data_IF_581326310383
#
_entry.id   IF_581326310383
#
_cell.length_a   1.000
_cell.length_b   1.000
_cell.length_c   1.000
_cell.angle_alpha   90.00
_cell.angle_beta   90.00
_cell.angle_gamma   90.00
#
_symmetry.space_group_name_H-M   'P 1'
#
loop_
_entity.id
_entity.type
_entity.pdbx_description
1 polymer ?
#
# COMPACT_ATOMS: atom_id res chain seq x y z
N UNK A 1 -15.34 18.15 -26.95
CA UNK A 1 -14.27 17.15 -26.26
C UNK A 1 -14.25 17.39 -24.97
N UNK A 2 -15.28 16.58 -24.52
CA UNK A 2 -14.95 17.04 -22.81
C UNK A 2 -14.43 15.46 -21.99
N UNK A 3 -12.71 16.08 -22.28
CA UNK A 3 -12.38 15.35 -21.75
C UNK A 3 -12.15 15.82 -20.14
N UNK A 4 -13.23 15.08 -19.29
CA UNK A 4 -13.42 14.77 -18.10
C UNK A 4 -11.77 14.21 -17.54
N UNK A 5 -11.07 15.67 -17.16
CA UNK A 5 -9.66 15.16 -16.50
C UNK A 5 -9.40 14.21 -15.03
N UNK A 6 -8.82 13.19 -15.03
CA UNK A 6 -9.14 12.62 -14.08
C UNK A 6 -8.59 12.89 -12.70
N UNK A 7 -9.22 12.48 -11.54
CA UNK A 7 -8.23 12.81 -9.93
C UNK A 7 -7.21 12.07 -9.97
N UNK A 8 -5.90 12.90 -9.56
CA UNK A 8 -4.49 13.00 -9.43
C UNK A 8 -4.64 12.40 -7.92
N UNK A 9 -3.18 11.57 -7.62
CA UNK A 9 -3.21 11.15 -6.69
C UNK A 9 -1.34 11.11 -6.55
N UNK A 10 -0.88 11.25 -5.71
CA UNK A 10 0.55 10.87 -5.52
C UNK A 10 1.07 10.78 -4.14
N UNK A 11 1.55 9.43 -3.71
CA UNK A 11 2.06 9.10 -2.29
C UNK A 11 3.40 9.64 -2.44
N UNK A 12 4.68 9.69 -1.52
CA UNK A 12 5.52 9.80 -1.73
C UNK A 12 6.01 9.51 0.14
N UNK A 13 6.54 8.22 0.67
CA UNK A 13 6.76 7.59 1.61
C UNK A 13 7.92 7.35 1.62
N UNK A 14 9.03 8.07 3.14
CA UNK A 14 10.28 7.32 3.26
C UNK A 14 10.08 6.31 4.46
N UNK A 15 10.30 4.89 4.07
CA UNK A 15 10.58 4.13 5.51
C UNK A 15 11.62 3.97 6.17
N UNK A 16 11.75 4.56 7.00
CA UNK A 16 12.91 3.93 7.90
C UNK A 16 12.74 2.65 8.70
N UNK A 17 13.48 1.78 8.36
CA UNK A 17 13.09 0.18 9.06
C UNK A 17 14.49 0.25 9.86
N UNK A 18 14.13 -0.74 11.10
CA UNK A 18 15.41 -1.26 11.68
C UNK A 18 14.72 -2.58 11.95
N UNK A 19 15.81 -3.60 11.78
CA UNK A 19 16.06 -5.32 12.21
C UNK A 19 16.88 -5.59 13.15
N UNK A 20 16.73 -6.14 13.77
CA UNK A 20 17.66 -6.99 15.09
C UNK A 20 17.33 -8.33 15.14
N UNK A 21 18.40 -9.00 15.01
CA UNK A 21 18.24 -10.36 14.67
C UNK A 21 18.58 -11.04 16.36
N UNK A 22 17.98 -11.63 16.56
CA UNK A 22 17.96 -12.30 18.16
C UNK A 22 18.27 -13.25 18.21
N UNK A 23 18.35 -14.68 17.25
CA UNK A 23 18.47 -15.82 16.97
C UNK A 23 18.99 -15.93 15.62
N UNK A 24 20.07 -16.90 15.32
CA UNK A 24 20.11 -17.43 13.99
C UNK A 24 18.68 -17.71 13.21
N UNK A 25 17.03 -17.40 13.83
CA UNK A 25 16.09 -18.15 13.09
C UNK A 25 15.22 -16.48 13.22
N UNK A 26 15.62 -16.02 14.34
CA UNK A 26 14.29 -15.32 14.85
C UNK A 26 14.43 -13.63 14.78
N UNK A 27 14.30 -12.99 13.96
CA UNK A 27 14.51 -10.98 14.27
C UNK A 27 13.42 -11.03 14.32
N UNK A 28 13.58 -9.50 15.21
CA UNK A 28 12.27 -8.21 15.35
C UNK A 28 12.47 -6.87 14.12
N UNK A 29 11.85 -6.84 13.16
CA UNK A 29 11.78 -5.78 12.52
C UNK A 29 10.37 -4.50 13.24
N UNK A 30 11.21 -3.33 12.80
CA UNK A 30 10.41 -2.21 12.99
C UNK A 30 10.11 -1.37 12.15
N UNK A 31 9.38 -0.62 11.52
CA UNK A 31 8.94 0.25 10.49
C UNK A 31 8.10 1.22 10.63
N UNK A 32 8.32 2.58 10.51
CA UNK A 32 8.04 3.82 10.47
C UNK A 32 8.29 4.54 9.68
N UNK A 33 6.91 4.68 8.87
CA UNK A 33 6.69 5.35 7.18
C UNK A 33 6.53 6.88 7.65
N UNK A 34 7.29 7.20 6.97
CA UNK A 34 6.44 8.68 6.74
C UNK A 34 6.13 9.24 5.79
N UNK A 35 4.63 10.06 5.46
CA UNK A 35 3.88 10.03 4.47
C UNK A 35 4.07 11.17 3.92
N UNK A 36 3.81 11.75 2.94
CA UNK A 36 3.38 12.89 1.92
C UNK A 36 2.58 12.94 1.15
N UNK A 37 1.81 12.76 1.49
CA UNK A 37 0.64 12.38 0.10
C UNK A 37 -0.06 13.94 -0.48
N UNK A 38 -0.44 13.78 -1.76
CA UNK A 38 -1.05 14.73 -2.29
C UNK A 38 -2.80 13.77 -3.13
N UNK A 39 -3.60 14.82 -3.28
CA UNK A 39 -4.49 14.07 -3.99
C UNK A 39 -5.24 15.63 -4.44
N UNK A 40 -5.59 15.76 -5.50
CA UNK A 40 -6.69 16.47 -6.52
C UNK A 40 -7.83 15.83 -7.33
N UNK A 41 -8.91 16.58 -7.24
CA UNK A 41 -10.01 16.07 -8.04
C UNK A 41 -10.74 17.53 -8.14
N UNK A 42 -11.87 16.88 -9.49
CA UNK A 42 -12.77 17.84 -9.61
C UNK A 42 -14.03 17.53 -9.09
N UNK A 43 -14.93 18.55 -8.23
CA UNK A 43 -16.61 18.33 -7.80
C UNK A 43 -17.06 17.42 -9.26
N UNK A 44 -18.13 16.80 -9.02
CA UNK A 44 -18.19 16.12 -9.75
C UNK A 44 -19.53 16.04 -10.48
N UNK A 45 -20.46 17.13 -9.66
CA UNK A 45 -22.05 17.57 -9.95
C UNK A 45 -21.71 19.25 -10.24
N UNK A 46 -20.78 19.88 -9.98
CA UNK A 46 -20.41 21.44 -10.39
C UNK A 46 -20.88 21.39 -11.76
N UNK A 47 -21.60 22.33 -11.74
CA UNK A 47 -21.87 22.82 -13.74
C UNK A 47 -20.21 22.77 -14.28
N UNK A 48 -20.01 22.51 -15.12
CA UNK A 48 -18.88 22.60 -15.62
C UNK A 48 -18.42 24.03 -15.96
N UNK A 49 -18.87 25.24 -16.09
CA UNK A 49 -18.21 26.55 -15.74
C UNK A 49 -18.06 26.68 -14.29
N UNK A 50 -18.30 26.01 -13.77
CA UNK A 50 -17.96 26.47 -11.50
C UNK A 50 -17.18 25.15 -10.94
N UNK A 51 -17.15 24.11 -12.16
CA UNK A 51 -16.25 23.24 -11.44
C UNK A 51 -14.49 24.01 -10.86
N UNK A 52 -14.44 23.38 -9.76
CA UNK A 52 -13.35 23.98 -8.64
C UNK A 52 -12.35 22.69 -8.62
N UNK A 53 -10.89 23.00 -8.81
CA UNK A 53 -10.41 21.54 -8.37
C UNK A 53 -10.02 21.92 -7.37
N UNK A 54 -9.99 20.34 -6.48
CA UNK A 54 -9.71 20.52 -5.16
C UNK A 54 -8.15 19.87 -5.65
N UNK A 55 -7.38 20.13 -3.91
CA UNK A 55 -6.02 19.43 -3.56
C UNK A 55 -5.91 19.95 -1.95
N UNK A 56 -5.70 18.37 -1.46
CA UNK A 56 -6.22 18.04 -0.38
C UNK A 56 -4.17 17.34 -0.09
N UNK A 57 -3.56 17.86 0.66
CA UNK A 57 -2.48 17.33 1.07
C UNK A 57 -2.31 16.75 2.60
N UNK A 58 -1.83 15.53 2.59
CA UNK A 58 -1.55 14.98 3.94
C UNK A 58 0.04 14.69 4.44
N UNK A 59 0.42 14.88 5.56
CA UNK A 59 1.99 15.04 5.77
C UNK A 59 2.00 14.37 7.60
N UNK A 60 2.27 13.48 7.75
CA UNK A 60 2.70 12.43 9.27
C UNK A 60 3.76 11.28 8.69
N UNK A 61 3.68 10.62 10.24
CA UNK A 61 3.94 9.67 10.57
C UNK A 61 2.71 8.97 10.47
N UNK A 62 3.19 7.65 9.31
CA UNK A 62 2.13 6.50 9.43
C UNK A 62 1.86 5.54 10.53
N UNK A 63 0.99 4.83 10.57
CA UNK A 63 0.97 4.10 11.25
C UNK A 63 2.25 3.07 11.11
N UNK A 64 3.18 2.51 13.05
CA UNK A 64 4.41 2.19 12.74
C UNK A 64 4.03 0.83 12.84
N UNK A 65 5.03 -0.24 12.33
CA UNK A 65 4.74 -1.88 12.67
C UNK A 65 5.92 -2.75 13.30
N UNK A 66 5.24 -3.51 14.22
CA UNK A 66 6.28 -4.14 14.94
C UNK A 66 6.22 -5.69 13.54
N UNK A 67 6.88 -6.48 13.66
CA UNK A 67 6.85 -7.85 13.09
C UNK A 67 7.90 -8.89 13.86
N UNK A 68 7.62 -9.98 14.28
CA UNK A 68 8.64 -10.81 14.77
C UNK A 68 8.42 -11.88 13.68
N UNK A 69 10.12 -12.32 13.17
CA UNK A 69 9.73 -13.14 11.68
C UNK A 69 10.75 -14.03 12.26
N UNK A 70 10.83 -15.69 12.12
CA UNK A 70 11.46 -16.87 11.73
C UNK A 70 11.47 -17.45 11.15
N UNK A 71 12.62 -17.75 10.58
CA UNK A 71 12.77 -19.07 9.66
C UNK A 71 12.81 -20.51 9.98
N UNK A 72 11.89 -21.25 9.05
CA UNK A 72 11.96 -22.47 9.28
C UNK A 72 12.95 -23.52 9.51
N UNK A 73 14.04 -23.01 9.05
CA UNK A 73 15.02 -23.99 8.98
C UNK A 73 16.45 -23.05 9.47
N UNK A 74 16.99 -23.09 10.16
CA UNK A 74 18.46 -22.63 10.43
C UNK A 74 19.23 -22.06 9.39
N UNK A 75 19.24 -20.90 9.06
CA UNK A 75 19.85 -20.29 7.26
C UNK A 75 21.05 -21.00 7.02
N UNK A 76 21.94 -21.64 8.40
CA UNK A 76 23.26 -22.75 8.19
C UNK A 76 22.91 -23.77 7.08
N UNK A 77 21.70 -24.19 7.80
CA UNK A 77 21.66 -25.88 7.60
C UNK A 77 20.84 -25.89 5.77
N UNK A 78 20.24 -24.60 5.40
CA UNK A 78 19.52 -24.65 4.56
C UNK A 78 19.73 -23.12 3.53
N UNK A 79 21.13 -23.39 3.21
CA UNK A 79 21.56 -22.40 2.29
C UNK A 79 21.35 -22.37 0.69
N UNK A 80 20.52 -23.22 -0.03
CA UNK A 80 19.55 -23.38 -1.35
C UNK A 80 18.25 -22.75 -0.99
N UNK A 81 17.73 -22.32 -0.24
CA UNK A 81 16.30 -22.06 0.07
C UNK A 81 15.86 -22.10 1.54
N UNK A 82 15.09 -20.75 2.26
CA UNK A 82 14.49 -21.31 3.20
C UNK A 82 12.87 -20.56 3.12
N UNK A 83 12.51 -20.52 3.93
CA UNK A 83 10.87 -20.17 4.24
C UNK A 83 10.99 -19.16 5.40
N UNK A 84 10.23 -17.66 5.54
CA UNK A 84 10.38 -17.32 7.10
C UNK A 84 8.69 -17.02 7.28
N UNK A 85 8.43 -17.38 8.64
CA UNK A 85 7.18 -16.75 8.68
C UNK A 85 7.15 -15.65 9.57
N UNK A 86 6.12 -14.88 9.51
CA UNK A 86 6.16 -13.41 10.43
C UNK A 86 4.85 -13.17 11.15
N UNK A 87 4.81 -12.73 11.90
CA UNK A 87 3.39 -12.39 12.92
C UNK A 87 3.36 -11.07 13.48
N UNK A 88 3.54 -9.97 13.71
CA UNK A 88 3.38 -8.24 13.84
C UNK A 88 2.03 -7.87 13.75
N UNK A 89 2.42 -6.73 14.50
CA UNK A 89 1.34 -5.51 14.91
C UNK A 89 1.82 -4.39 14.28
N UNK A 90 0.24 -3.68 13.62
CA UNK A 90 0.68 -2.46 13.21
C UNK A 90 -0.71 -1.49 14.24
N UNK A 91 0.27 -0.43 14.38
CA UNK A 91 -0.31 0.35 15.90
C UNK A 91 -0.87 1.52 15.12
N UNK A 92 -1.83 1.96 15.57
CA UNK A 92 -2.77 3.26 15.02
C UNK A 92 -2.09 4.62 15.79
N UNK A 93 -0.65 4.62 15.13
CA UNK A 93 0.29 5.50 15.63
C UNK A 93 0.03 7.09 14.36
N UNK A 94 -0.16 6.70 13.53
CA UNK A 94 -0.49 7.78 12.38
C UNK A 94 -1.67 8.96 12.48
N UNK A 95 -1.79 9.86 11.58
CA UNK A 95 -3.28 10.86 11.73
C UNK A 95 -3.71 10.38 10.95
N UNK A 96 -5.16 9.75 11.45
CA UNK A 96 -5.96 8.97 10.81
C UNK A 96 -6.93 10.18 10.68
N UNK A 97 -7.12 11.35 11.61
CA UNK A 97 -7.92 12.95 10.98
C UNK A 97 -7.30 13.87 10.66
N UNK A 98 -6.37 14.06 9.88
CA UNK A 98 -5.92 14.88 8.61
C UNK A 98 -7.27 15.88 8.07
N UNK A 99 -6.84 16.62 8.34
CA UNK A 99 -8.00 17.69 7.13
C UNK A 99 -7.22 19.01 6.52
N UNK A 100 -8.17 18.86 5.37
CA UNK A 100 -7.82 20.24 4.36
C UNK A 100 -9.10 21.21 4.45
N UNK A 101 -8.96 22.23 4.12
CA UNK A 101 -10.14 22.56 3.68
C UNK A 101 -10.29 22.66 2.13
N UNK A 102 -11.71 22.32 2.29
CA UNK A 102 -12.12 21.91 0.75
C UNK A 102 -13.95 22.45 0.57
N UNK A 103 -14.01 22.15 -0.45
CA UNK A 103 -15.24 22.89 -1.09
C UNK A 103 -16.26 21.83 -0.56
N UNK A 104 -17.70 21.72 -0.55
CA UNK A 104 -18.78 20.36 -0.43
C UNK A 104 -18.89 20.39 -2.14
N UNK A 105 -19.89 19.61 -2.81
CA UNK A 105 -19.83 18.57 -3.79
C UNK A 105 -20.28 19.65 -4.88
N UNK A 106 -20.94 20.63 -4.56
CA UNK A 106 -21.01 22.12 -5.71
C UNK A 106 -19.98 22.74 -5.23
N UNK A 107 -18.27 22.58 -4.83
CA UNK A 107 -17.50 23.60 -5.00
C UNK A 107 -18.11 24.52 -4.24
N UNK A 108 -18.41 24.75 -3.55
CA UNK A 108 -18.78 25.84 -2.66
C UNK A 108 -18.38 25.74 -1.01
N UNK A 109 -18.94 26.48 0.20
CA UNK A 109 -19.03 26.35 1.14
C UNK A 109 -17.75 25.66 2.06
N UNK A 110 -16.45 25.84 1.32
CA UNK A 110 -15.14 25.84 1.86
C UNK A 110 -15.30 25.05 3.43
N UNK A 111 -15.06 23.85 4.05
CA UNK A 111 -15.02 23.82 5.22
C UNK A 111 -13.63 22.92 5.76
N UNK A 112 -13.06 22.83 6.67
CA UNK A 112 -12.17 22.24 7.39
C UNK A 112 -12.56 20.45 7.69
N UNK A 113 -12.32 20.07 6.20
CA UNK A 113 -13.13 18.71 6.28
C UNK A 113 -11.72 17.26 6.06
N UNK A 114 -11.87 15.96 6.87
CA UNK A 114 -11.14 14.96 6.50
C UNK A 114 -10.41 14.84 4.90
N UNK A 115 -9.10 14.77 5.09
CA UNK A 115 -8.70 14.52 3.74
C UNK A 115 -9.18 13.34 3.25
N UNK A 116 -8.98 12.79 1.86
CA UNK A 116 -9.56 11.70 1.42
C UNK A 116 -8.90 10.60 1.72
N UNK A 117 -9.53 9.49 2.01
CA UNK A 117 -9.11 8.08 2.72
C UNK A 117 -7.69 7.69 2.34
N UNK A 118 -8.20 7.61 0.81
CA UNK A 118 -6.32 7.40 0.03
C UNK A 118 -5.74 8.29 0.00
N UNK A 119 -5.30 9.18 0.94
CA UNK A 119 -4.10 9.96 1.41
C UNK A 119 -4.02 10.02 2.77
N UNK A 120 -4.60 9.30 3.66
CA UNK A 120 -4.56 9.10 5.01
C UNK A 120 -3.04 8.61 5.46
N UNK A 121 -2.61 9.50 6.52
CA UNK A 121 -1.20 8.58 6.76
C UNK A 121 -1.61 7.75 7.61
N UNK A 122 -2.57 7.71 8.32
CA UNK A 122 -2.64 6.40 9.14
C UNK A 122 -4.06 6.00 9.16
N UNK A 123 -4.60 4.62 9.69
CA UNK A 123 -6.15 4.63 9.52
C UNK A 123 -6.73 4.10 10.71
N UNK A 124 -5.90 4.40 12.05
CA UNK A 124 -6.52 4.45 13.49
C UNK A 124 -7.01 3.00 14.14
N UNK A 125 -6.75 1.94 12.89
CA UNK A 125 -6.37 0.66 12.95
C UNK A 125 -5.44 0.06 14.24
N UNK A 126 -5.77 -1.15 15.09
CA UNK A 126 -4.80 -1.74 15.86
C UNK A 126 -4.93 -3.24 15.31
N UNK A 127 -4.29 -3.55 14.07
CA UNK A 127 -3.84 -4.45 13.38
C UNK A 127 -3.09 -5.73 13.38
N UNK A 128 -3.52 -6.83 12.76
CA UNK A 128 -2.58 -7.88 12.78
C UNK A 128 -1.52 -7.84 11.35
N UNK A 129 -0.37 -8.28 11.43
CA UNK A 129 0.11 -8.59 10.08
C UNK A 129 0.58 -9.89 10.08
N UNK A 130 -0.06 -10.57 8.73
CA UNK A 130 0.83 -12.31 8.94
C UNK A 130 1.77 -12.06 8.11
N UNK A 131 3.59 -12.45 7.86
CA UNK A 131 3.93 -12.49 6.62
C UNK A 131 4.71 -13.59 6.05
N UNK A 132 5.07 -14.51 4.65
CA UNK A 132 5.98 -15.37 4.50
C UNK A 132 6.85 -14.92 3.29
N UNK A 133 7.87 -14.99 3.81
CA UNK A 133 8.68 -15.46 2.58
C UNK A 133 9.92 -16.91 2.25
N UNK A 134 9.78 -16.99 1.05
CA UNK A 134 10.33 -18.22 0.89
C UNK A 134 11.11 -17.72 -0.32
N UNK A 135 12.59 -18.54 -0.48
CA UNK A 135 13.31 -18.65 -1.82
C UNK A 135 14.16 -19.63 -1.43
N UNK A 136 14.69 -19.83 -3.01
CA UNK A 136 15.31 -21.15 -3.54
C UNK A 136 16.20 -20.75 -4.70
N UNK A 137 17.67 -20.66 -4.31
CA UNK A 137 18.66 -20.96 -5.36
C UNK A 137 18.15 -21.80 -6.30
N UNK A 138 18.26 -21.17 -7.51
CA UNK A 138 18.08 -21.74 -9.06
C UNK A 138 19.12 -21.49 -10.13
N UNK A 139 19.11 -22.54 -11.54
CA UNK A 139 20.27 -22.36 -12.14
C UNK A 139 19.56 -21.84 -13.24
N UNK A 140 18.38 -21.18 -13.60
CA UNK A 140 17.27 -20.16 -14.51
C UNK A 140 17.15 -19.15 -14.05
N UNK A 141 17.31 -18.22 -15.22
CA UNK A 141 18.27 -17.96 -16.08
C UNK A 141 19.75 -18.21 -16.39
N UNK A 142 20.21 -18.36 -15.22
CA UNK A 142 21.61 -18.43 -14.81
C UNK A 142 22.29 -18.69 -13.83
N UNK A 143 23.40 -19.77 -13.26
CA UNK A 143 23.59 -20.20 -12.04
C UNK A 143 23.86 -19.16 -10.78
N UNK A 144 23.20 -18.86 -9.57
CA UNK A 144 23.36 -18.04 -8.85
C UNK A 144 21.83 -17.18 -8.67
N UNK A 145 20.90 -17.47 -9.59
CA UNK A 145 19.44 -17.01 -9.61
C UNK A 145 18.85 -17.64 -8.12
N UNK A 146 18.10 -16.82 -7.46
CA UNK A 146 17.02 -16.76 -6.09
C UNK A 146 15.24 -16.23 -6.99
N UNK A 147 15.18 -17.89 -6.44
CA UNK A 147 13.54 -17.66 -7.15
C UNK A 147 13.26 -17.59 -5.88
N UNK A 148 12.04 -16.31 -5.78
CA UNK A 148 11.22 -15.83 -4.28
C UNK A 148 9.76 -15.75 -4.10
N UNK A 149 9.06 -16.14 -3.39
CA UNK A 149 7.47 -15.66 -3.24
C UNK A 149 7.81 -15.30 -1.72
N UNK A 150 6.96 -13.90 -1.75
CA UNK A 150 6.89 -13.47 -0.37
C UNK A 150 5.10 -13.09 -0.80
N UNK A 151 4.45 -12.81 0.59
CA UNK A 151 3.11 -12.81 0.67
C UNK A 151 2.78 -11.84 2.00
N UNK A 152 2.07 -10.82 2.35
CA UNK A 152 1.72 -10.42 3.76
C UNK A 152 -0.19 -10.13 3.85
N UNK A 153 -0.76 -10.60 4.73
CA UNK A 153 -2.26 -9.89 5.14
C UNK A 153 -1.89 -9.19 6.38
N UNK A 154 -3.00 -8.05 6.33
CA UNK A 154 -2.73 -7.09 7.00
C UNK A 154 -4.52 -7.47 7.77
N UNK A 155 -4.89 -7.84 9.11
CA UNK A 155 -5.45 -7.89 9.45
C UNK A 155 -6.47 -6.69 10.30
N UNK A 156 -7.68 -6.40 10.02
CA UNK A 156 -7.90 -4.87 10.38
C UNK A 156 -9.34 -5.32 10.97
N UNK A 157 -9.44 -5.43 12.80
CA UNK A 157 -10.80 -5.99 13.16
C UNK A 157 -11.66 -4.80 13.15
N UNK A 158 -11.07 -3.09 13.39
CA UNK A 158 -11.80 -2.02 13.89
C UNK A 158 -12.85 -1.76 13.09
N UNK A 159 -13.12 -2.03 11.79
CA UNK A 159 -14.49 -1.69 10.89
C UNK A 159 -14.39 -0.70 10.66
N UNK A 160 -14.14 0.70 11.88
CA UNK A 160 -15.17 2.05 10.82
C UNK A 160 -13.88 2.65 12.33
N UNK A 161 -13.56 3.78 11.42
CA UNK A 161 -12.48 4.67 12.48
C UNK A 161 -13.39 6.49 12.94
N UNK A 162 -14.79 6.01 12.64
CA UNK A 162 -14.96 7.36 12.78
C UNK A 162 -15.07 9.01 12.46
N UNK A 163 -13.85 8.49 11.18
CA UNK A 163 -13.81 9.79 10.30
C UNK A 163 -14.73 9.91 9.10
N UNK A 164 -15.45 11.12 9.15
CA UNK A 164 -16.13 10.73 8.19
C UNK A 164 -16.00 11.06 6.28
N UNK A 165 -16.31 9.71 5.70
CA UNK A 165 -15.93 9.51 4.44
C UNK A 165 -16.05 10.68 3.17
N UNK A 166 -15.41 10.37 2.43
CA UNK A 166 -16.17 11.63 1.45
C UNK A 166 -17.60 11.86 0.77
N UNK A 167 -17.96 10.26 1.55
CA UNK A 167 -19.72 10.48 1.12
C UNK A 167 -20.24 10.80 2.46
N UNK A 168 -20.08 11.14 3.47
CA UNK A 168 -20.40 11.58 4.73
C UNK A 168 -19.99 13.26 4.02
N UNK A 169 -18.87 13.98 4.15
CA UNK A 169 -18.19 15.60 4.00
C UNK A 169 -18.99 15.67 2.83
N UNK A 170 -19.37 15.08 1.77
CA UNK A 170 -20.27 15.74 0.40
C UNK A 170 -21.24 16.26 0.64
N UNK A 171 -21.95 16.60 1.77
CA UNK A 171 -23.32 17.17 1.76
C UNK A 171 -24.23 16.87 1.34
N UNK A 172 -23.71 16.20 0.01
CA UNK A 172 -25.58 15.63 -1.10
C UNK A 172 -26.11 14.47 0.03
N UNK A 173 -27.40 15.14 -0.02
CA UNK A 173 -28.15 14.18 0.41
C UNK A 173 -28.60 13.19 -0.30
N UNK A 174 -28.37 12.94 -1.49
CA UNK A 174 -28.86 11.52 -2.17
C UNK A 174 -27.45 10.77 -2.28
N UNK A 175 -26.26 11.32 -1.64
CA UNK A 175 -25.33 10.29 -1.10
C UNK A 175 -25.10 9.81 -0.21
N UNK A 176 -25.59 10.94 1.16
CA UNK A 176 -25.31 10.75 2.49
C UNK A 176 -26.40 10.41 3.60
N UNK A 177 -27.40 10.62 3.01
CA UNK A 177 -28.77 9.95 3.13
C UNK A 177 -29.15 8.88 2.76
N UNK A 178 -28.62 8.26 1.78
CA UNK A 178 -28.94 7.06 0.96
C UNK A 178 -29.09 5.44 1.71
N UNK A 179 -30.12 5.01 1.80
CA UNK A 179 -30.31 4.00 2.27
C UNK A 179 -29.13 2.60 2.69
N UNK A 180 -28.26 2.45 1.44
CA UNK A 180 -27.54 1.63 1.76
C UNK A 180 -26.10 2.43 2.34
N UNK A 181 -26.12 3.66 2.09
CA UNK A 181 -25.07 4.64 3.36
C UNK A 181 -25.34 4.25 4.61
N UNK A 182 -26.57 4.39 4.88
CA UNK A 182 -26.82 4.54 6.57
C UNK A 182 -26.89 2.42 6.99
N UNK A 183 -27.29 2.07 5.87
CA UNK A 183 -27.88 0.60 6.45
C UNK A 183 -25.59 0.12 7.02
N UNK A 184 -25.06 0.51 6.21
CA UNK A 184 -23.61 0.16 6.24
C UNK A 184 -22.61 0.98 7.02
N UNK A 185 -23.19 2.28 7.36
CA UNK A 185 -22.14 3.25 7.77
C UNK A 185 -20.95 3.64 6.97
N UNK A 186 -21.40 4.19 5.54
CA UNK A 186 -20.97 4.76 4.78
C UNK A 186 -19.95 5.76 5.03
N UNK A 187 -20.97 6.79 5.67
CA UNK A 187 -20.80 8.35 5.97
C UNK A 187 -19.76 8.25 6.83
N UNK A 188 -18.66 7.08 7.63
CA UNK A 188 -17.62 6.92 7.94
C UNK A 188 -16.87 6.02 7.26
N UNK A 189 -15.14 6.34 7.20
CA UNK A 189 -14.47 5.73 6.95
C UNK A 189 -14.42 4.07 7.42
N UNK A 190 -14.45 3.37 6.88
CA UNK A 190 -13.37 1.53 7.27
C UNK A 190 -12.14 1.60 7.25
N UNK A 191 -11.65 0.66 7.73
CA UNK A 191 -10.33 0.17 8.13
C UNK A 191 -10.70 -1.38 7.60
N UNK A 192 -10.33 -1.59 6.29
CA UNK A 192 -10.42 -2.74 5.85
C UNK A 192 -9.07 -3.50 5.61
N UNK A 193 -9.38 -4.75 5.40
CA UNK A 193 -8.05 -5.13 5.17
C UNK A 193 -7.38 -5.10 3.96
N UNK A 194 -6.29 -5.30 3.99
CA UNK A 194 -5.03 -5.68 2.95
C UNK A 194 -4.29 -6.50 2.65
N UNK A 195 -3.75 -6.74 1.26
CA UNK A 195 -2.65 -7.85 1.11
C UNK A 195 -1.72 -7.75 -0.15
N UNK A 196 -0.73 -8.10 0.21
CA UNK A 196 0.75 -8.12 -1.18
C UNK A 196 1.23 -9.39 -1.15
N UNK A 197 1.14 -9.89 -2.16
CA UNK A 197 1.85 -10.76 -3.03
C UNK A 197 3.19 -10.64 -3.66
N UNK A 198 4.07 -11.07 -3.61
CA UNK A 198 5.23 -10.61 -4.81
C UNK A 198 5.96 -11.89 -5.14
N UNK A 199 5.94 -12.73 -6.29
CA UNK A 199 6.93 -13.58 -6.85
C UNK A 199 7.49 -13.42 -8.31
N UNK A 200 8.93 -13.31 -7.64
CA UNK A 200 9.79 -12.90 -8.92
C UNK A 200 11.42 -13.99 -8.94
N UNK A 201 12.30 -13.16 -9.32
CA UNK A 201 14.03 -13.97 -9.16
C UNK A 201 14.92 -12.90 -9.09
N UNK A 202 15.97 -12.70 -8.15
CA UNK A 202 16.53 -12.02 -8.56
C UNK A 202 18.23 -12.95 -8.93
N UNK A 203 18.89 -12.35 -9.98
CA UNK A 203 20.02 -13.28 -10.31
C UNK A 203 20.90 -12.26 -10.77
N UNK A 204 22.73 -12.68 -10.75
CA UNK A 204 23.89 -11.72 -11.24
C UNK A 204 23.52 -11.34 -12.55
N UNK A 205 24.28 -9.73 -12.46
CA UNK A 205 23.74 -9.34 -14.36
C UNK A 205 24.82 -9.16 -14.97
N UNK A 206 25.66 -9.55 -14.68
CA UNK A 206 26.92 -9.89 -14.84
C UNK A 206 27.86 -11.53 -14.44
N UNK A 207 27.08 -12.91 -14.83
CA UNK A 207 27.80 -13.99 -14.09
C UNK A 207 29.54 -14.04 -14.22
N UNK A 208 29.53 -13.96 -15.68
CA UNK A 208 31.20 -14.01 -16.13
C UNK A 208 31.82 -13.06 -15.70
N UNK A 209 32.03 -11.92 -15.08
CA UNK A 209 32.41 -11.30 -14.47
C UNK A 209 33.23 -11.25 -13.68
N UNK A 210 35.20 -11.19 -14.01
CA UNK A 210 36.04 -11.03 -13.07
C UNK A 210 35.87 -9.29 -12.46
N UNK A 211 35.41 -8.37 -12.71
CA UNK A 211 35.84 -7.16 -12.24
C UNK A 211 34.54 -7.69 -10.75
N UNK A 212 35.30 -7.04 -9.61
CA UNK A 212 34.24 -6.98 -8.08
C UNK A 212 33.13 -5.98 -8.15
N UNK A 213 33.59 -5.02 -9.18
CA UNK A 213 32.50 -3.70 -8.84
C UNK A 213 31.15 -4.36 -9.59
N UNK A 214 31.46 -5.37 -10.39
CA UNK A 214 30.16 -5.65 -11.21
C UNK A 214 29.42 -6.75 -10.98
N UNK A 215 30.62 -7.91 -10.08
CA UNK A 215 29.81 -8.48 -9.35
C UNK A 215 28.86 -8.68 -8.35
N UNK A 216 28.42 -7.35 -7.57
CA UNK A 216 27.64 -7.09 -6.94
C UNK A 216 26.50 -6.66 -7.73
N UNK A 217 26.50 -6.25 -8.45
CA UNK A 217 25.01 -5.82 -9.43
C UNK A 217 24.37 -7.29 -9.36
N UNK A 218 23.00 -6.92 -9.26
CA UNK A 218 21.82 -8.31 -9.54
C UNK A 218 21.03 -7.88 -10.58
N UNK A 219 19.89 -8.28 -11.48
CA UNK A 219 18.63 -7.85 -11.75
C UNK A 219 17.48 -8.66 -10.51
N UNK A 220 16.58 -8.14 -11.09
CA UNK A 220 15.66 -8.91 -10.32
C UNK A 220 14.40 -8.42 -11.76
N UNK A 221 13.03 -9.48 -11.89
CA UNK A 221 12.02 -9.32 -12.33
C UNK A 221 11.17 -9.95 -11.32
N UNK A 222 9.87 -9.49 -11.08
CA UNK A 222 8.95 -9.67 -10.30
C UNK A 222 7.65 -9.57 -10.69
N UNK A 223 6.49 -10.58 -10.42
CA UNK A 223 5.16 -10.21 -10.54
C UNK A 223 4.58 -9.41 -9.03
N UNK A 224 3.68 -8.81 -9.10
CA UNK A 224 3.49 -8.45 -7.89
C UNK A 224 1.98 -7.98 -7.90
N UNK A 225 1.07 -8.70 -6.88
CA UNK A 225 -0.23 -8.60 -6.23
C UNK A 225 -0.91 -7.86 -5.38
N UNK A 226 -1.82 -6.66 -5.34
CA UNK A 226 -1.63 -5.83 -4.11
C UNK A 226 -2.73 -5.60 -4.26
N UNK A 227 -3.93 -5.61 -3.16
CA UNK A 227 -5.52 -5.14 -3.05
C UNK A 227 -5.73 -4.90 -1.34
N UNK A 228 -7.25 -4.91 -1.90
CA UNK A 228 -7.64 -4.64 -0.55
C UNK A 228 -8.91 -5.13 -1.04
N UNK A 229 -9.91 -6.42 0.30
CA UNK A 229 -10.54 -7.36 -0.02
C UNK A 229 -12.49 -6.92 0.44
N UNK A 230 -13.07 -6.76 -0.39
CA UNK A 230 -14.38 -5.99 -0.26
C UNK A 230 -14.79 -6.51 1.17
N UNK A 231 -14.42 -7.82 1.57
CA UNK A 231 -14.96 -8.42 3.10
C UNK A 231 -13.65 -8.86 3.87
N UNK A 232 -13.54 -8.25 4.97
CA UNK A 232 -12.43 -7.92 6.27
C UNK A 232 -12.54 -9.65 6.57
N UNK A 233 -11.39 -10.15 6.70
CA UNK A 233 -11.16 -11.58 7.39
C UNK A 233 -11.61 -11.93 8.65
N UNK A 234 -11.85 -10.82 9.57
CA UNK A 234 -12.29 -10.86 10.84
C UNK A 234 -12.63 -9.36 11.30
N UNK A 235 -13.78 -9.08 11.38
CA UNK A 235 -14.54 -8.29 11.86
C UNK A 235 -15.68 -7.11 11.14
N UNK A 236 -15.92 -6.16 10.63
CA UNK A 236 -16.83 -5.53 10.26
C UNK A 236 -16.29 -4.92 9.12
N UNK A 237 -17.84 -5.09 8.18
CA UNK A 237 -17.34 -4.82 6.50
C UNK A 237 -18.13 -3.28 5.79
N UNK A 238 -18.87 -2.77 7.34
CA UNK A 238 -19.12 -1.25 7.39
C UNK A 238 -18.35 -0.39 7.04
N UNK A 239 -18.59 0.73 6.95
CA UNK A 239 -17.89 1.83 6.47
C UNK A 239 -17.93 1.93 5.08
N UNK A 240 -17.34 3.45 4.39
CA UNK A 240 -16.87 3.74 3.06
C UNK A 240 -15.25 3.00 3.14
N UNK A 241 -15.20 2.18 1.86
CA UNK A 241 -13.85 1.89 1.32
C UNK A 241 -13.84 1.51 -0.21
N UNK A 242 -12.51 1.63 -0.53
CA UNK A 242 -12.21 1.55 -1.95
C UNK A 242 -11.30 0.27 -2.42
N UNK A 243 -12.79 -1.14 -2.60
CA UNK A 243 -11.79 -2.52 -2.78
C UNK A 243 -11.44 -2.68 -4.35
N UNK A 244 -10.49 -2.86 -4.28
CA UNK A 244 -9.89 -3.48 -5.51
C UNK A 244 -8.97 -4.21 -5.53
N UNK A 245 -7.83 -4.11 -6.63
CA UNK A 245 -6.78 -4.85 -6.74
C UNK A 245 -6.04 -4.11 -7.70
N UNK A 246 -4.58 -4.31 -7.74
CA UNK A 246 -3.79 -4.31 -9.14
C UNK A 246 -3.14 -5.12 -9.09
N UNK A 247 -2.11 -5.48 -10.23
CA UNK A 247 -1.34 -6.62 -10.86
C UNK A 247 -0.31 -5.80 -11.38
N UNK A 248 0.74 -5.94 -10.81
CA UNK A 248 2.35 -5.00 -11.98
C UNK A 248 3.39 -6.28 -12.01
N UNK A 249 3.75 -5.77 -13.26
CA UNK A 249 5.81 -5.90 -12.87
C UNK A 249 6.70 -5.89 -12.63
N UNK A 250 7.33 -5.69 -11.97
CA UNK A 250 8.60 -5.23 -11.19
C UNK A 250 9.76 -5.47 -11.35
N UNK A 251 10.31 -4.98 -12.67
CA UNK A 251 11.70 -4.73 -13.13
C UNK A 251 12.43 -4.06 -11.73
N UNK A 252 13.62 -4.41 -11.58
CA UNK A 252 14.36 -3.71 -10.76
C UNK A 252 16.16 -4.28 -10.80
N UNK A 253 16.76 -3.79 -10.22
CA UNK A 253 18.15 -3.75 -9.14
C UNK A 253 18.65 -4.36 -8.27
N UNK A 254 19.67 -5.10 -7.84
CA UNK A 254 20.31 -4.75 -6.82
C UNK A 254 21.81 -4.68 -6.81
N UNK A 255 22.13 -3.86 -5.95
CA UNK A 255 23.82 -3.78 -5.90
C UNK A 255 24.33 -3.89 -4.18
N UNK A 256 24.73 -4.90 -3.98
CA UNK A 256 25.90 -4.96 -3.02
C UNK A 256 26.84 -5.08 -3.18
N UNK A 257 27.74 -4.20 -1.90
CA UNK A 257 29.27 -4.06 -2.24
C UNK A 257 29.51 -4.16 -0.41
N UNK A 258 30.28 -4.97 0.18
CA UNK A 258 30.28 -5.29 1.41
C UNK A 258 29.30 -4.88 2.42
N UNK A 259 29.04 -4.03 3.13
CA UNK A 259 28.20 -3.91 3.83
C UNK A 259 26.82 -3.10 3.77
N UNK A 260 26.77 -2.55 2.13
CA UNK A 260 25.85 -1.71 1.63
C UNK A 260 25.08 -2.86 0.70
N UNK A 261 23.78 -2.12 0.88
CA UNK A 261 22.69 -2.96 -0.17
C UNK A 261 22.00 -1.56 -0.39
N UNK A 262 21.92 -1.68 -1.53
CA UNK A 262 20.84 -0.88 -2.67
C UNK A 262 20.13 -1.17 -3.33
N UNK A 263 18.85 -1.31 -3.19
CA UNK A 263 17.57 -2.09 -3.89
C UNK A 263 16.94 -0.77 -5.05
N UNK A 264 17.01 -1.12 -6.11
CA UNK A 264 15.43 -0.31 -7.00
C UNK A 264 15.10 -0.82 -7.62
N UNK A 265 13.49 -0.78 -7.88
CA UNK A 265 12.56 -1.45 -8.91
C UNK A 265 11.23 -0.07 -8.72
N UNK A 266 11.07 -0.67 -10.10
CA UNK A 266 9.97 0.18 -10.68
C UNK A 266 8.51 -0.92 -11.05
N UNK A 267 7.29 -0.90 -10.16
CA UNK A 267 6.76 -1.65 -10.44
C UNK A 267 5.82 -1.02 -11.44
N UNK A 268 5.57 -1.73 -12.39
CA UNK A 268 4.31 -1.12 -13.75
C UNK A 268 3.02 -1.77 -13.71
N UNK A 269 1.99 -1.20 -13.41
CA UNK A 269 0.95 -1.85 -13.13
C UNK A 269 0.06 -2.53 -14.67
N UNK A 270 -0.35 -3.39 -15.19
CA UNK A 270 -0.94 -3.91 -16.09
C UNK A 270 -2.30 -4.23 -16.18
N UNK A 271 -2.69 -4.07 -14.48
CA UNK A 271 -4.08 -4.73 -14.75
C UNK A 271 -4.81 -3.90 -13.12
N UNK A 272 -5.49 -3.17 -12.92
CA UNK A 272 -6.18 -2.62 -12.53
C UNK A 272 -7.67 -2.54 -11.91
N UNK A 273 -8.18 -3.20 -11.08
CA UNK A 273 -9.34 -3.70 -10.76
C UNK A 273 -10.23 -2.97 -9.77
N UNK A 274 -11.51 -1.88 -10.08
CA UNK A 274 -11.84 -1.51 -8.60
C UNK A 274 -13.02 -2.41 -8.45
N UNK A 275 -13.38 -3.28 -7.23
CA UNK A 275 -14.60 -3.61 -6.71
C UNK A 275 -15.63 -3.06 -6.11
N UNK A 276 -16.63 -2.79 -6.35
CA UNK A 276 -18.05 -2.35 -5.80
C UNK A 276 -17.52 -2.58 -4.44
N UNK A 277 -17.70 -1.34 -3.96
CA UNK A 277 -17.89 -1.08 -2.39
C UNK A 277 -19.57 -1.31 -1.81
N UNK A 278 -19.29 -2.64 -1.08
CA UNK A 278 -20.66 -3.07 -0.48
C UNK A 278 -21.38 -1.69 0.23
N UNK A 279 -20.92 -1.02 1.04
CA UNK A 279 -21.50 0.27 1.25
C UNK A 279 -21.97 1.15 0.55
N UNK A 280 -21.59 1.70 -1.17
CA UNK A 280 -21.60 2.27 -1.62
C UNK A 280 -23.02 2.09 -3.19
N UNK A 281 -23.42 3.01 -3.33
CA UNK A 281 -24.65 3.29 -4.19
C UNK A 281 -24.19 2.68 -5.56
N UNK A 282 -25.18 2.14 -6.26
CA UNK A 282 -25.16 2.29 -7.63
C UNK A 282 -25.42 3.37 -8.35
N UNK A 283 -24.35 4.30 -9.33
CA UNK A 283 -24.52 5.27 -9.65
C UNK A 283 -23.70 6.67 -8.66
N UNK A 284 -23.23 6.16 -7.43
CA UNK A 284 -22.38 6.83 -7.03
C UNK A 284 -20.78 7.23 -8.03
N UNK A 285 -20.11 8.43 -7.39
CA UNK A 285 -18.82 8.48 -8.44
C UNK A 285 -17.91 6.95 -8.13
N UNK A 286 -17.95 6.36 -9.34
CA UNK A 286 -17.66 4.68 -9.31
C UNK A 286 -15.97 5.12 -8.72
N UNK A 287 -16.01 3.96 -8.08
CA UNK A 287 -14.91 3.35 -7.00
C UNK A 287 -13.92 3.53 -7.71
N UNK A 288 -12.69 5.16 -7.80
CA UNK A 288 -11.96 5.76 -8.58
C UNK A 288 -10.95 4.81 -8.64
N UNK A 289 -10.42 4.56 -9.43
CA UNK A 289 -9.54 3.84 -10.09
C UNK A 289 -7.96 4.16 -9.88
N UNK A 290 -8.51 5.50 -9.41
CA UNK A 290 -7.02 6.34 -9.14
C UNK A 290 -6.39 5.83 -7.51
N UNK A 291 -6.92 4.65 -7.06
CA UNK A 291 -6.65 4.44 -5.86
C UNK A 291 -5.05 3.82 -5.89
N UNK A 292 -5.00 2.96 -7.23
CA UNK A 292 -3.84 2.59 -7.99
C UNK A 292 -3.19 3.14 -8.56
N UNK A 293 -1.42 3.24 -8.47
CA UNK A 293 -0.58 3.56 -8.86
C UNK A 293 -0.44 2.86 -10.33
N UNK A 294 -0.37 3.85 -11.22
CA UNK A 294 0.08 3.11 -12.78
C UNK A 294 1.73 2.95 -12.92
N UNK A 295 2.03 3.48 -12.05
CA UNK A 295 4.00 2.91 -11.78
C UNK A 295 4.35 3.45 -10.74
N UNK A 296 4.80 2.90 -9.91
CA UNK A 296 5.61 3.25 -8.79
C UNK A 296 7.19 3.09 -8.81
N UNK A 297 8.25 4.19 -8.08
CA UNK A 297 9.87 4.24 -8.06
C UNK A 297 9.72 3.88 -6.35
N UNK A 298 10.91 2.45 -6.65
CA UNK A 298 11.14 2.27 -5.18
C UNK A 298 12.68 1.87 -4.64
N UNK A 299 13.05 3.08 -3.94
CA UNK A 299 14.99 3.21 -3.80
C UNK A 299 14.87 2.40 -2.28
N UNK A 300 15.63 1.47 -1.83
CA UNK A 300 15.82 0.91 -0.88
C UNK A 300 17.25 0.63 -0.59
N UNK A 301 17.44 2.12 0.39
CA UNK A 301 19.49 1.22 1.02
C UNK A 301 19.38 0.89 2.27
N UNK A 302 20.41 -0.34 2.45
CA UNK A 302 20.21 -1.12 3.67
C UNK A 302 21.73 -1.13 4.27
N UNK A 303 21.93 -0.62 5.23
CA UNK A 303 23.34 -1.09 5.74
C UNK A 303 23.25 -2.20 6.99
N UNK A 304 23.98 -3.10 7.18
CA UNK A 304 24.29 -4.17 7.92
C UNK A 304 25.37 -4.05 8.66
N UNK A 305 24.65 -3.34 10.19
CA UNK A 305 26.02 -3.44 11.18
C UNK A 305 26.61 -4.68 11.33
#
# INVERSE_FOLDING_TARGET
MNAREKPSRAWDTLDVTGTYQITPRLNLAMIVPLNINRSSYYDVEAPLATRIRERARARSIGDISVTARSWIFKPSESPKGNIMLGLGLKMPTGNFREKSTLGNYLGQNRSNEPVPLSIMPGDGGLDIITEALAYRAVKFPTKGTIAFAQGSYLITPRGTNGVLSQVGTSENPAWSLNAATLRNNANYNSVPDAYQLRVGMIGPAFPKTQNFKLKGLQWQLAYRWEGSPQHDLFGSNKGFRQPGYFMAIEPGFYYQYKKHLLQFSVPISFLKVALPDLAQKDGSPDPRTTAFAPASVNLRYTYLF
#
